data_IF_035640570666
#
_entry.id   IF_035640570666
#
_cell.length_a   1.000
_cell.length_b   1.000
_cell.length_c   1.000
_cell.angle_alpha   90.00
_cell.angle_beta   90.00
_cell.angle_gamma   90.00
#
_symmetry.space_group_name_H-M   'P 1'
#
loop_
_entity.id
_entity.type
_entity.pdbx_description
1 polymer ?
#
# COMPACT_ATOMS: atom_id res chain seq x y z
N UNK A 1 12.75 -23.14 17.54
CA UNK A 1 11.26 -22.34 17.97
C UNK A 1 10.70 -23.32 18.91
N UNK A 2 10.63 -22.36 20.00
CA UNK A 2 10.27 -23.65 21.68
C UNK A 2 8.12 -23.29 21.78
N UNK A 3 7.79 -22.30 21.03
CA UNK A 3 6.71 -21.96 20.49
C UNK A 3 5.78 -21.44 19.52
N UNK A 4 5.08 -22.44 18.97
CA UNK A 4 4.57 -22.64 17.58
C UNK A 4 3.44 -21.27 17.62
N UNK A 5 2.53 -21.36 18.68
CA UNK A 5 1.51 -20.17 18.65
C UNK A 5 2.23 -18.98 18.61
N UNK A 6 3.28 -18.14 18.93
CA UNK A 6 3.77 -16.99 18.67
C UNK A 6 4.35 -17.02 17.36
N UNK A 7 5.43 -17.59 17.00
CA UNK A 7 5.86 -17.80 15.69
C UNK A 7 5.40 -17.80 14.83
N UNK A 8 3.90 -18.60 14.51
CA UNK A 8 2.71 -18.26 13.48
C UNK A 8 2.38 -16.76 13.58
N UNK A 9 1.55 -16.67 14.82
CA UNK A 9 1.33 -15.29 14.87
C UNK A 9 1.90 -13.76 14.90
N UNK A 10 3.61 -13.57 15.25
CA UNK A 10 4.13 -12.70 14.65
C UNK A 10 4.13 -12.86 13.36
N UNK A 11 4.55 -14.33 12.62
CA UNK A 11 4.73 -14.65 11.25
C UNK A 11 4.14 -14.09 10.31
N UNK A 12 2.76 -14.21 10.61
CA UNK A 12 1.20 -13.41 9.71
C UNK A 12 1.31 -12.19 9.93
N UNK A 13 1.58 -11.89 10.89
CA UNK A 13 1.70 -10.12 11.63
C UNK A 13 2.17 -9.52 10.81
N UNK A 14 3.93 -10.54 10.63
CA UNK A 14 4.67 -9.07 9.78
C UNK A 14 4.48 -9.57 8.40
N UNK A 15 3.77 -10.15 7.72
CA UNK A 15 3.46 -10.70 6.48
C UNK A 15 2.13 -9.23 5.95
N UNK A 16 1.58 -8.97 7.20
CA UNK A 16 0.45 -7.78 7.19
C UNK A 16 1.53 -6.54 7.21
N UNK A 17 2.57 -6.04 7.47
CA UNK A 17 3.23 -5.07 6.88
C UNK A 17 4.01 -5.00 5.55
N UNK A 18 3.76 -6.27 4.97
CA UNK A 18 4.17 -6.33 3.22
C UNK A 18 3.29 -6.35 2.58
N UNK A 19 4.28 -6.03 0.87
CA UNK A 19 3.83 -5.85 -0.02
C UNK A 19 2.30 -6.82 -0.62
N UNK A 20 2.56 -8.42 -0.38
CA UNK A 20 1.23 -8.88 -0.36
C UNK A 20 0.03 -8.49 0.67
N UNK A 21 0.22 -8.07 1.65
CA UNK A 21 -0.90 -7.23 2.34
C UNK A 21 -1.73 -6.23 1.15
N UNK A 22 -0.79 -5.35 1.01
CA UNK A 22 -1.20 -3.94 0.65
C UNK A 22 -1.72 -4.15 -0.99
N UNK A 23 -1.62 -5.25 -1.86
CA UNK A 23 -1.63 -5.54 -2.91
C UNK A 23 -2.99 -6.58 -3.11
N UNK A 24 -3.84 -6.80 -1.36
CA UNK A 24 -4.41 -7.45 -1.31
C UNK A 24 -5.74 -6.67 -0.59
N UNK A 25 -5.53 -6.03 0.38
CA UNK A 25 -6.69 -5.70 1.67
C UNK A 25 -6.91 -4.28 0.42
N UNK A 26 -5.56 -3.19 0.03
CA UNK A 26 -6.34 -2.23 -0.78
C UNK A 26 -7.46 -2.38 -1.55
N UNK A 27 -7.29 -3.08 -2.79
CA UNK A 27 -8.37 -3.58 -3.65
C UNK A 27 -9.04 -3.93 -2.86
N UNK A 28 -9.33 -5.20 -1.99
CA UNK A 28 -10.53 -5.54 -1.19
C UNK A 28 -11.44 -4.23 -0.89
N UNK A 29 -10.67 -3.35 -0.05
CA UNK A 29 -11.54 -2.25 0.05
C UNK A 29 -12.66 -1.32 -0.52
N UNK A 30 -11.55 -1.52 -1.56
CA UNK A 30 -12.43 -0.68 -3.44
C UNK A 30 -13.50 -1.51 -3.86
N UNK A 31 -13.01 -2.94 -4.01
CA UNK A 31 -13.83 -3.63 -4.65
C UNK A 31 -15.41 -4.16 -3.54
N UNK A 32 -15.68 -4.66 -2.58
CA UNK A 32 -15.88 -4.58 -1.27
C UNK A 32 -16.76 -3.38 -0.50
N UNK A 33 -15.98 -2.55 -0.07
CA UNK A 33 -16.52 -1.98 1.15
C UNK A 33 -17.01 -0.84 0.46
N UNK A 34 -15.64 0.06 0.08
CA UNK A 34 -16.54 1.64 -0.18
C UNK A 34 -15.09 1.95 -1.31
N UNK A 35 -15.87 2.76 -2.27
CA UNK A 35 -14.03 3.38 -3.19
C UNK A 35 -14.22 4.55 -2.49
N UNK A 36 -14.69 5.71 -1.92
CA UNK A 36 -14.21 6.53 -0.84
C UNK A 36 -13.38 6.57 0.10
N UNK A 37 -13.75 5.13 1.03
CA UNK A 37 -12.53 4.20 1.93
C UNK A 37 -10.98 3.80 1.79
N UNK A 38 -11.37 3.58 0.25
CA UNK A 38 -9.83 3.02 -0.49
C UNK A 38 -9.25 4.34 -1.54
N UNK A 39 -9.77 4.99 -1.59
CA UNK A 39 -9.26 6.41 -1.95
C UNK A 39 -8.25 7.50 -0.91
N UNK A 40 -8.94 7.48 0.26
CA UNK A 40 -8.40 7.63 1.65
C UNK A 40 -7.10 7.57 1.92
N UNK A 41 -7.92 5.52 2.16
CA UNK A 41 -6.42 4.83 2.17
C UNK A 41 -5.55 4.48 1.38
N UNK A 42 -5.39 4.87 0.37
CA UNK A 42 -4.31 4.22 -0.56
C UNK A 42 -3.78 6.21 -0.34
N UNK A 43 -4.32 6.90 -0.47
CA UNK A 43 -3.56 8.27 -0.18
C UNK A 43 -2.68 8.52 0.48
N UNK A 44 -3.26 7.94 2.16
CA UNK A 44 -2.77 8.09 3.48
C UNK A 44 -1.46 6.85 3.27
N UNK A 45 -1.92 6.04 2.74
CA UNK A 45 -0.73 4.50 2.73
C UNK A 45 0.65 5.29 1.98
N UNK A 46 0.41 6.16 0.53
CA UNK A 46 1.27 6.25 -0.02
C UNK A 46 1.90 7.24 0.75
N UNK A 47 1.51 8.65 1.52
CA UNK A 47 2.30 10.13 1.79
C UNK A 47 3.03 9.50 3.17
N UNK A 48 2.54 8.35 3.92
CA UNK A 48 3.29 7.81 5.08
C UNK A 48 4.19 7.14 4.81
N UNK A 49 4.08 6.18 3.55
CA UNK A 49 5.11 5.35 3.20
C UNK A 49 6.38 6.13 2.75
N UNK A 50 5.58 7.06 1.82
CA UNK A 50 6.64 7.89 1.41
C UNK A 50 7.68 8.78 2.30
N UNK A 51 7.08 9.28 3.25
CA UNK A 51 7.81 10.05 4.00
C UNK A 51 8.93 9.32 5.14
N UNK A 52 7.72 8.19 5.48
CA UNK A 52 8.67 7.20 6.45
C UNK A 52 10.07 6.54 5.73
N UNK A 53 9.79 6.17 4.43
CA UNK A 53 11.13 5.68 3.60
C UNK A 53 12.23 6.80 3.67
N UNK A 54 12.01 7.67 3.14
CA UNK A 54 12.74 8.87 3.35
C UNK A 54 13.20 9.08 4.76
N UNK A 55 12.58 9.55 5.73
CA UNK A 55 13.64 9.42 7.04
C UNK A 55 13.68 8.28 7.26
N UNK A 56 13.47 7.43 6.93
CA UNK A 56 14.89 6.15 7.13
C UNK A 56 16.01 6.60 6.57
N UNK A 57 16.22 6.44 5.49
CA UNK A 57 17.68 7.11 4.84
C UNK A 57 18.47 8.63 4.54
N UNK A 58 17.51 9.16 5.42
CA UNK A 58 17.93 10.47 5.98
C UNK A 58 18.52 10.31 7.81
N UNK A 59 17.96 9.83 8.62
CA UNK A 59 17.88 9.46 9.83
C UNK A 59 19.47 8.12 9.91
N UNK A 60 19.04 7.62 9.33
CA UNK A 60 20.46 6.19 8.45
C UNK A 60 20.49 5.70 10.18
N UNK A 61 19.15 5.48 10.92
CA UNK A 61 19.62 4.93 12.10
C UNK A 61 19.75 3.28 12.08
N UNK A 62 20.92 2.40 12.64
CA UNK A 62 21.10 0.87 12.58
C UNK A 62 20.07 0.37 12.79
N UNK A 63 19.86 -1.30 12.75
CA UNK A 63 19.24 -1.78 12.79
C UNK A 63 19.89 -2.92 13.98
N UNK A 64 18.73 -3.39 15.29
CA UNK A 64 19.49 -3.92 16.11
C UNK A 64 20.63 -5.44 15.99
N UNK A 65 21.20 -4.94 16.47
CA UNK A 65 22.78 -6.24 16.19
C UNK A 65 22.45 -7.48 16.68
N UNK A 66 23.25 -8.27 15.50
CA UNK A 66 23.34 -9.91 15.46
C UNK A 66 24.13 -9.90 14.94
N UNK A 67 25.35 -10.47 16.84
CA UNK A 67 24.53 -11.02 17.87
C UNK A 67 24.16 -9.90 18.96
N UNK A 68 23.19 -10.36 19.47
CA UNK A 68 22.24 -11.31 19.56
C UNK A 68 20.77 -11.40 19.13
N UNK A 69 20.14 -11.06 18.61
CA UNK A 69 19.04 -10.43 18.01
C UNK A 69 19.31 -11.14 16.44
N UNK A 70 18.27 -12.35 17.07
CA UNK A 70 18.14 -13.20 15.43
C UNK A 70 17.30 -13.28 14.80
N UNK A 71 17.67 -12.40 13.37
CA UNK A 71 16.66 -11.74 12.21
C UNK A 71 16.17 -13.24 11.65
N UNK A 72 14.61 -13.26 11.23
CA UNK A 72 13.93 -13.38 11.01
C UNK A 72 13.53 -13.28 9.26
N UNK A 73 14.02 -11.93 8.70
CA UNK A 73 13.77 -11.54 7.63
C UNK A 73 15.56 -10.93 7.55
N UNK A 74 16.11 -11.71 6.20
CA UNK A 74 17.05 -11.33 5.96
C UNK A 74 17.24 -10.26 4.32
N UNK A 75 15.81 -9.84 4.14
CA UNK A 75 15.52 -9.33 2.83
C UNK A 75 15.75 -7.64 2.73
N UNK A 76 15.75 -7.66 4.51
CA UNK A 76 15.66 -6.27 4.51
C UNK A 76 16.65 -6.03 4.98
N UNK A 77 17.55 -6.38 5.63
CA UNK A 77 18.30 -5.88 6.59
C UNK A 77 19.66 -4.96 6.07
N UNK A 78 19.91 -4.87 4.60
CA UNK A 78 20.74 -3.47 4.50
C UNK A 78 19.96 -2.11 4.35
N UNK A 79 18.33 -2.59 4.62
CA UNK A 79 17.81 -1.17 5.44
C UNK A 79 18.24 -0.85 6.78
N UNK A 80 17.67 0.65 6.60
CA UNK A 80 17.75 1.27 8.35
C UNK A 80 16.76 0.92 9.21
N UNK A 81 16.75 1.18 10.48
CA UNK A 81 15.87 0.53 11.77
C UNK A 81 14.95 2.21 11.90
N UNK A 82 14.58 3.08 11.42
CA UNK A 82 14.07 4.21 12.29
C UNK A 82 13.75 4.95 11.39
N UNK A 83 12.40 5.24 10.79
CA UNK A 83 10.97 4.89 11.86
C UNK A 83 10.47 2.95 11.16
N UNK A 84 9.75 2.70 12.12
CA UNK A 84 9.20 1.48 11.47
C UNK A 84 8.24 1.29 10.43
N UNK A 85 8.77 1.28 8.90
CA UNK A 85 7.61 1.74 8.14
C UNK A 85 6.47 0.30 7.98
N UNK A 86 6.86 -0.43 9.04
CA UNK A 86 5.57 -1.59 8.61
C UNK A 86 4.73 -1.14 9.77
N UNK A 87 5.25 -0.62 10.91
CA UNK A 87 4.57 0.17 12.07
C UNK A 87 3.60 0.90 11.53
N UNK A 88 4.85 1.96 10.90
CA UNK A 88 4.17 3.53 10.38
C UNK A 88 2.58 2.89 8.85
N UNK A 89 2.65 2.51 7.77
CA UNK A 89 1.62 1.76 7.44
C UNK A 89 0.49 0.82 7.91
N UNK A 90 1.06 0.25 9.13
CA UNK A 90 -0.39 -0.52 9.71
C UNK A 90 -1.10 0.52 10.65
N UNK A 91 -0.51 1.71 11.38
CA UNK A 91 -0.99 2.75 12.11
C UNK A 91 -1.68 3.44 11.20
N UNK A 92 -1.21 3.67 9.83
CA UNK A 92 -2.09 4.74 9.12
C UNK A 92 -3.32 4.12 8.26
N UNK A 93 -2.97 2.41 7.95
CA UNK A 93 -4.56 2.14 7.13
C UNK A 93 -5.41 2.03 8.71
N UNK A 94 -5.00 1.41 9.72
CA UNK A 94 -5.98 1.04 10.51
C UNK A 94 -6.83 2.49 11.35
N UNK A 95 -6.25 3.21 11.25
CA UNK A 95 -6.76 4.64 12.13
C UNK A 95 -7.31 5.65 11.22
N UNK A 96 -6.69 5.37 9.67
CA UNK A 96 -7.67 6.17 8.73
C UNK A 96 -9.14 5.28 7.91
N UNK A 97 -8.62 3.96 8.43
CA UNK A 97 -9.90 2.62 7.75
C UNK A 97 -10.96 3.27 9.13
N UNK A 98 -10.84 3.32 10.12
CA UNK A 98 -11.66 3.62 11.18
C UNK A 98 -12.57 5.53 11.18
N UNK A 99 -11.35 6.06 11.10
CA UNK A 99 -11.83 7.38 10.84
C UNK A 99 -12.81 7.62 9.93
N UNK A 100 -12.32 7.01 8.50
CA UNK A 100 -13.85 7.21 7.14
C UNK A 100 -14.69 6.85 7.32
N UNK A 101 -14.67 5.60 8.05
CA UNK A 101 -15.66 4.44 7.74
C UNK A 101 -16.40 4.89 9.41
N UNK A 102 -16.44 5.67 10.45
CA UNK A 102 -17.22 5.74 11.91
C UNK A 102 -18.23 6.99 10.86
N UNK A 103 -17.99 7.89 10.31
CA UNK A 103 -19.11 8.68 9.55
C UNK A 103 -20.06 7.54 8.71
N UNK A 104 -19.91 6.75 7.74
CA UNK A 104 -20.33 5.67 7.00
C UNK A 104 -20.83 4.37 7.42
N UNK A 105 -21.04 4.08 8.58
CA UNK A 105 -21.10 2.81 8.64
C UNK A 105 -21.55 3.08 10.50
N UNK A 106 -22.83 2.15 10.77
CA UNK A 106 -23.17 2.17 12.15
C UNK A 106 -22.31 1.17 13.09
N UNK A 107 -20.98 1.25 13.83
CA UNK A 107 -20.49 0.12 14.81
C UNK A 107 -20.05 1.39 15.97
N UNK A 108 -19.72 0.98 16.98
CA UNK A 108 -19.48 1.51 18.30
C UNK A 108 -17.57 1.97 17.77
N UNK A 109 -17.83 3.39 17.89
CA UNK A 109 -16.20 3.94 17.58
C UNK A 109 -15.37 3.36 18.52
N UNK A 110 -15.35 2.70 19.49
CA UNK A 110 -14.30 2.28 20.97
C UNK A 110 -13.70 0.94 20.14
N UNK A 111 -14.78 0.32 19.81
CA UNK A 111 -14.61 -0.60 18.80
C UNK A 111 -13.55 -1.04 17.86
N UNK A 112 -14.22 0.07 16.80
CA UNK A 112 -12.80 0.52 15.70
C UNK A 112 -11.73 0.80 16.26
N UNK A 113 -11.62 1.79 17.31
CA UNK A 113 -10.12 2.13 17.51
C UNK A 113 -9.38 1.31 18.33
N UNK A 114 -10.69 0.18 19.05
CA UNK A 114 -9.47 -1.22 19.99
C UNK A 114 -9.29 -1.68 18.56
N UNK A 115 -9.76 -2.03 17.46
CA UNK A 115 -9.38 -2.84 16.35
C UNK A 115 -8.12 -2.19 15.84
N UNK A 116 -8.22 -1.01 15.37
CA UNK A 116 -7.13 -0.72 14.70
C UNK A 116 -5.75 -0.14 15.44
N UNK A 117 -5.74 -0.19 17.08
CA UNK A 117 -4.97 -0.17 17.77
C UNK A 117 -4.01 -1.24 18.20
N UNK A 118 -5.00 -2.53 18.10
CA UNK A 118 -5.20 -4.24 18.18
C UNK A 118 -4.00 -4.29 16.94
N UNK A 119 -4.46 -4.65 15.66
CA UNK A 119 -3.92 -4.46 14.48
C UNK A 119 -2.70 -3.60 14.14
N UNK A 120 -2.24 -2.36 14.45
CA UNK A 120 -1.51 -1.87 14.82
C UNK A 120 -0.43 -2.25 15.15
N UNK A 121 -1.01 -2.43 16.65
CA UNK A 121 -0.03 -2.83 17.52
C UNK A 121 0.57 -4.55 17.35
N UNK A 122 0.10 -5.47 16.95
CA UNK A 122 0.51 -6.60 16.48
C UNK A 122 1.60 -6.75 15.27
N UNK A 123 1.19 -5.50 14.33
CA UNK A 123 1.73 -5.66 13.30
C UNK A 123 3.67 -5.00 13.44
N UNK A 124 3.56 -3.91 14.63
CA UNK A 124 4.91 -3.51 15.63
C UNK A 124 5.67 -4.10 16.18
N UNK A 125 4.73 -5.14 17.18
CA UNK A 125 5.20 -6.36 17.48
C UNK A 125 5.79 -7.33 16.74
N UNK A 126 5.14 -7.77 15.96
CA UNK A 126 5.85 -8.59 14.86
C UNK A 126 7.24 -8.27 14.41
N UNK A 127 7.33 -6.78 14.16
CA UNK A 127 9.04 -6.44 13.39
C UNK A 127 9.86 -6.73 14.88
N UNK A 128 9.79 -6.30 16.00
CA UNK A 128 10.73 -6.49 17.42
C UNK A 128 10.91 -8.23 17.26
N UNK A 129 9.49 -9.05 16.80
CA UNK A 129 10.00 -10.66 17.12
C UNK A 129 10.55 -10.70 15.65
N UNK A 130 10.55 -10.20 14.77
CA UNK A 130 11.35 -10.72 13.86
C UNK A 130 12.65 -10.10 13.62
N UNK A 131 13.31 -9.73 14.83
CA UNK A 131 14.67 -8.74 14.47
C UNK A 131 14.72 -7.46 13.93
N UNK A 132 13.73 -7.38 13.51
CA UNK A 132 14.28 -6.00 12.69
C UNK A 132 14.60 -4.88 13.14
N UNK A 133 13.34 -4.48 14.25
CA UNK A 133 13.14 -3.23 14.44
C UNK A 133 13.81 -3.47 16.79
N UNK A 134 13.85 -2.02 16.64
CA UNK A 134 13.49 -2.18 18.34
C UNK A 134 12.64 -1.33 18.19
N UNK A 135 12.13 -1.58 20.02
CA UNK A 135 10.88 -0.50 20.53
C UNK A 135 10.80 0.66 20.10
N UNK A 136 11.91 1.76 19.88
CA UNK A 136 12.08 2.90 19.70
C UNK A 136 11.35 3.18 18.22
N UNK A 137 12.26 2.04 17.22
CA UNK A 137 11.81 2.42 15.82
C UNK A 137 10.21 2.37 15.35
N UNK A 138 9.54 1.14 16.37
CA UNK A 138 7.99 0.92 16.51
C UNK A 138 7.07 1.98 16.87
N UNK A 139 7.50 2.59 18.14
CA UNK A 139 6.87 3.88 18.44
C UNK A 139 6.84 5.12 17.95
N UNK A 140 8.10 5.70 17.90
CA UNK A 140 8.72 7.02 16.62
C UNK A 140 7.50 6.28 15.44
N UNK A 141 7.57 4.84 14.89
CA UNK A 141 6.66 5.13 13.27
C UNK A 141 5.28 5.42 13.67
N UNK A 142 4.78 4.76 14.82
CA UNK A 142 3.42 4.63 15.12
C UNK A 142 3.05 6.24 14.99
N UNK A 143 3.56 6.68 16.18
CA UNK A 143 3.34 8.30 16.31
C UNK A 143 3.37 9.36 15.64
N UNK A 144 4.67 9.01 14.58
CA UNK A 144 4.40 9.59 13.14
C UNK A 144 3.26 9.36 12.05
N UNK A 145 3.07 8.32 12.13
CA UNK A 145 1.83 8.13 11.20
C UNK A 145 1.08 8.34 11.95
N UNK A 146 -0.11 8.75 13.09
CA UNK A 146 -0.32 9.62 13.38
C UNK A 146 -0.52 10.62 13.44
N UNK A 147 0.64 11.38 13.87
CA UNK A 147 0.32 12.72 13.62
C UNK A 147 0.51 13.31 11.88
N UNK A 148 1.08 12.26 10.87
CA UNK A 148 0.72 12.82 9.58
C UNK A 148 -0.70 12.82 9.17
N UNK A 149 -1.58 11.40 9.75
CA UNK A 149 -2.94 11.17 9.66
C UNK A 149 -3.73 12.14 10.21
N UNK A 150 -3.85 12.88 10.96
CA UNK A 150 -4.12 14.00 12.38
C UNK A 150 -3.95 15.11 11.33
N UNK A 151 -2.80 15.79 10.26
CA UNK A 151 -2.53 16.88 10.05
C UNK A 151 -3.50 16.94 8.33
N UNK A 152 -3.55 15.08 8.00
CA UNK A 152 -4.12 15.00 6.71
C UNK A 152 -5.71 15.04 6.56
N UNK A 153 -6.29 14.46 7.72
CA UNK A 153 -7.56 14.10 7.97
C UNK A 153 -8.27 15.59 7.29
N UNK A 154 -8.06 16.80 7.93
CA UNK A 154 -8.90 18.08 7.18
C UNK A 154 -8.76 18.06 5.83
N UNK A 155 -8.02 17.55 5.53
CA UNK A 155 -7.66 17.89 3.95
C UNK A 155 -8.21 17.00 3.03
N UNK A 156 -8.75 15.64 3.38
CA UNK A 156 -9.01 14.54 2.82
C UNK A 156 -10.04 14.81 1.53
N UNK A 157 -11.38 15.61 2.14
CA UNK A 157 -12.28 16.21 1.31
C UNK A 157 -11.85 17.19 -0.08
N UNK A 158 -11.07 17.72 0.12
CA UNK A 158 -10.33 19.11 -0.91
C UNK A 158 -9.64 17.82 -1.68
N UNK A 159 -9.18 16.91 -0.98
CA UNK A 159 -8.02 16.35 -1.96
C UNK A 159 -8.49 15.30 -2.90
N UNK A 160 -9.42 14.77 -2.33
CA UNK A 160 -10.59 13.40 -3.03
C UNK A 160 -11.09 14.33 -4.18
N UNK A 161 -11.58 15.16 -3.50
CA UNK A 161 -12.90 16.08 -4.65
C UNK A 161 -11.64 16.94 -5.87
N UNK A 162 -10.47 16.91 -5.82
CA UNK A 162 -9.52 17.77 -6.84
C UNK A 162 -8.51 16.49 -6.91
N UNK A 163 -8.46 15.44 -6.84
CA UNK A 163 -8.10 14.11 -7.41
C UNK A 163 -9.32 13.71 -8.40
N UNK A 164 -10.45 13.85 -8.05
CA UNK A 164 -11.64 12.49 -8.92
C UNK A 164 -11.97 13.76 -10.15
N UNK A 165 -11.94 15.38 -10.00
CA UNK A 165 -12.46 16.40 -10.34
C UNK A 165 -11.37 17.22 -11.89
N UNK A 166 -10.02 17.17 -11.27
CA UNK A 166 -9.14 17.75 -11.96
C UNK A 166 -8.76 17.35 -13.23
N UNK A 167 -8.92 17.54 -14.77
CA UNK A 167 -8.16 17.16 -15.52
C UNK A 167 -6.90 17.23 -15.56
N UNK A 168 -5.99 17.80 -14.98
CA UNK A 168 -4.73 17.71 -14.40
C UNK A 168 -4.45 16.20 -13.51
N UNK A 169 -5.51 15.92 -12.57
CA UNK A 169 -4.74 14.75 -11.45
C UNK A 169 -4.20 13.80 -12.30
N UNK A 170 -3.91 13.09 -13.32
CA UNK A 170 -3.49 12.39 -14.27
C UNK A 170 -2.26 12.47 -14.66
N UNK A 171 -1.89 13.41 -15.09
CA UNK A 171 -0.22 14.34 -15.33
C UNK A 171 0.21 14.45 -13.70
N UNK A 172 -0.45 15.06 -12.84
CA UNK A 172 0.20 15.24 -11.42
C UNK A 172 0.64 13.83 -10.79
N UNK A 173 0.00 13.00 -10.99
CA UNK A 173 0.07 11.47 -10.31
C UNK A 173 0.84 10.87 -10.97
N UNK A 174 1.61 11.02 -12.52
CA UNK A 174 2.65 10.75 -12.98
C UNK A 174 3.72 11.54 -12.55
N UNK A 175 3.83 12.80 -12.41
CA UNK A 175 5.21 13.24 -12.75
C UNK A 175 5.46 13.41 -11.15
N UNK A 176 4.74 14.00 -9.92
CA UNK A 176 4.75 14.14 -8.83
C UNK A 176 5.85 13.03 -8.25
N UNK A 177 5.29 11.70 -8.47
CA UNK A 177 5.68 10.64 -7.95
C UNK A 177 6.90 10.25 -8.41
N UNK A 178 7.13 10.13 -9.85
CA UNK A 178 8.11 10.34 -10.78
C UNK A 178 9.36 10.93 -10.43
N UNK A 179 9.27 12.45 -10.20
CA UNK A 179 10.00 13.48 -9.33
C UNK A 179 10.33 12.66 -8.21
N UNK A 180 9.66 12.43 -7.61
CA UNK A 180 10.18 11.88 -5.93
C UNK A 180 10.69 10.73 -5.86
N UNK A 181 10.45 9.76 -6.99
CA UNK A 181 11.68 8.41 -6.85
C UNK A 181 12.98 8.96 -7.52
N UNK A 182 13.01 9.87 -8.53
CA UNK A 182 14.05 10.31 -9.25
C UNK A 182 15.20 11.25 -8.19
N UNK A 183 14.65 11.70 -7.09
CA UNK A 183 15.06 12.89 -6.36
C UNK A 183 15.31 12.09 -5.09
N UNK A 184 14.82 10.65 -4.60
CA UNK A 184 15.04 9.97 -3.50
C UNK A 184 16.18 9.62 -3.08
N UNK A 185 16.56 10.13 -2.24
CA UNK A 185 17.72 9.99 -0.93
C UNK A 185 18.83 8.93 -1.57
N UNK A 186 19.89 9.56 -1.98
CA UNK A 186 21.21 8.66 -2.83
C UNK A 186 22.00 8.41 -1.23
N UNK A 187 22.20 7.03 -1.44
CA UNK A 187 22.85 6.48 -0.27
C UNK A 187 23.86 5.74 -1.22
N UNK A 188 25.30 5.62 -0.03
CA UNK A 188 26.23 5.13 -1.08
C UNK A 188 26.67 3.50 -1.64
N UNK A 189 25.57 2.84 -0.97
CA UNK A 189 25.11 1.73 -1.27
C UNK A 189 23.69 1.26 -1.68
N UNK A 190 23.49 0.18 -2.14
CA UNK A 190 22.26 -0.46 -2.68
C UNK A 190 21.55 -0.90 -1.62
N UNK A 191 20.12 -0.22 -1.59
CA UNK A 191 19.40 -0.37 -0.65
C UNK A 191 17.89 -0.81 -1.31
N UNK A 192 17.19 -1.70 -0.98
CA UNK A 192 15.88 -1.73 -1.60
C UNK A 192 14.64 -0.93 -1.34
N UNK A 193 15.04 0.43 -0.16
CA UNK A 193 14.05 1.33 -0.22
C UNK A 193 13.66 2.23 -0.79
N UNK A 194 14.32 2.41 -1.77
CA UNK A 194 14.12 3.38 -3.11
C UNK A 194 12.77 2.54 -3.63
N UNK A 195 13.66 0.94 -4.44
CA UNK A 195 12.60 0.19 -5.02
C UNK A 195 11.24 -0.30 -4.59
N UNK A 196 10.94 0.29 -2.91
CA UNK A 196 10.04 -0.03 -2.35
C UNK A 196 8.87 1.32 -2.43
N UNK A 197 9.76 2.40 -2.60
CA UNK A 197 9.05 3.35 -2.18
C UNK A 197 8.41 3.55 -3.88
N UNK A 198 9.21 3.41 -5.12
CA UNK A 198 8.53 3.26 -6.15
C UNK A 198 7.37 2.18 -6.59
N UNK A 199 7.39 1.34 -5.91
CA UNK A 199 6.88 0.20 -5.97
C UNK A 199 5.00 0.57 -5.52
N UNK A 200 5.27 1.62 -4.24
CA UNK A 200 4.18 2.32 -3.52
C UNK A 200 3.74 3.44 -4.68
N UNK A 201 4.58 4.26 -4.82
CA UNK A 201 4.23 5.08 -5.81
C UNK A 201 3.54 4.70 -6.82
N UNK A 202 4.02 3.96 -7.78
CA UNK A 202 3.53 3.74 -8.91
C UNK A 202 2.15 2.72 -8.78
N UNK A 203 1.77 2.42 -7.23
CA UNK A 203 0.34 1.43 -7.31
C UNK A 203 -0.24 2.39 -6.82
N UNK A 204 0.21 3.78 -6.20
CA UNK A 204 -0.85 4.34 -5.63
C UNK A 204 -1.75 5.54 -7.15
N UNK A 205 -0.30 5.90 -7.51
CA UNK A 205 -0.66 6.64 -8.85
C UNK A 205 -1.61 6.05 -9.69
N UNK A 206 -1.33 4.68 -10.15
CA UNK A 206 -2.07 3.99 -10.78
C UNK A 206 -3.48 4.07 -10.15
N UNK A 207 -3.76 3.66 -8.93
CA UNK A 207 -5.21 3.73 -8.44
C UNK A 207 -5.63 4.97 -8.86
N UNK A 208 -5.06 5.90 -8.42
CA UNK A 208 -5.34 7.39 -8.67
C UNK A 208 -5.64 7.54 -9.62
N UNK A 209 -5.18 7.49 -10.94
CA UNK A 209 -5.50 7.19 -12.72
C UNK A 209 -6.94 7.31 -12.44
N UNK A 210 -6.95 5.43 -12.23
CA UNK A 210 -8.43 4.82 -12.42
C UNK A 210 -9.63 5.29 -11.68
N UNK A 211 -9.61 6.29 -10.14
CA UNK A 211 -10.40 6.45 -9.87
C UNK A 211 -10.69 7.90 -10.79
N UNK A 212 -9.82 8.49 -10.75
CA UNK A 212 -10.16 9.91 -12.17
C UNK A 212 -10.97 9.50 -13.16
N UNK A 213 -10.12 8.11 -13.41
CA UNK A 213 -11.27 7.51 -14.83
C UNK A 213 -12.10 7.16 -15.03
N UNK A 214 -12.65 6.78 -13.86
CA UNK A 214 -14.04 6.08 -13.50
C UNK A 214 -14.68 7.12 -13.17
N UNK A 215 -14.58 8.36 -12.38
CA UNK A 215 -15.30 9.22 -11.92
C UNK A 215 -15.89 9.92 -13.85
N UNK A 216 -14.57 10.27 -14.54
CA UNK A 216 -15.30 10.87 -15.88
C UNK A 216 -15.57 9.83 -17.17
N UNK A 217 -15.20 8.80 -16.63
CA UNK A 217 -16.05 7.74 -18.19
C UNK A 217 -16.45 6.28 -17.88
N UNK A 218 -16.85 6.13 -16.84
CA UNK A 218 -17.13 5.22 -15.64
C UNK A 218 -18.94 5.76 -15.76
N UNK A 219 -19.87 4.67 -15.78
CA UNK A 219 -21.48 5.17 -16.09
C UNK A 219 -21.66 4.76 -14.55
N UNK A 220 -21.16 4.91 -13.67
CA UNK A 220 -21.41 4.71 -12.19
C UNK A 220 -21.14 6.14 -11.27
N UNK A 221 -22.87 6.84 -11.12
CA UNK A 221 -22.71 7.75 -10.06
C UNK A 221 -22.16 7.69 -8.21
N UNK A 222 -21.85 9.00 -8.55
CA UNK A 222 -21.06 8.77 -6.96
C UNK A 222 -22.22 8.74 -5.73
N UNK A 223 -21.57 7.29 -5.51
CA UNK A 223 -22.10 6.92 -4.34
C UNK A 223 -22.46 8.06 -3.08
N UNK A 224 -22.95 8.88 -2.58
CA UNK A 224 -23.14 10.05 -1.83
C UNK A 224 -23.59 9.30 -0.94
N UNK A 225 -22.82 9.24 0.57
CA UNK A 225 -23.66 9.29 1.85
C UNK A 225 -24.79 8.75 1.81
N UNK A 226 -24.48 7.00 1.70
CA UNK A 226 -25.57 6.27 2.17
C UNK A 226 -25.11 5.81 3.19
N UNK A 227 -25.50 6.00 4.73
CA UNK A 227 -25.30 5.02 6.10
C UNK A 227 -25.68 3.97 5.71
N UNK A 228 -24.36 2.90 5.54
CA UNK A 228 -24.35 1.84 5.21
C UNK A 228 -25.00 1.22 6.57
N UNK A 229 -25.95 0.21 6.14
CA UNK A 229 -26.03 -0.57 7.67
C UNK A 229 -25.79 -1.91 7.46
N UNK A 230 -24.46 -2.76 8.50
CA UNK A 230 -23.98 -3.46 8.12
C UNK A 230 -24.90 -4.97 8.37
N UNK A 231 -25.43 -5.22 7.18
CA UNK A 231 -26.15 -6.51 6.42
C UNK A 231 -25.62 -7.78 7.07
N UNK A 232 -26.62 -8.59 7.45
CA UNK A 232 -26.46 -9.98 7.73
C UNK A 232 -25.84 -10.06 6.99
N UNK A 233 -24.46 -11.23 6.90
CA UNK A 233 -23.72 -11.94 6.22
C UNK A 233 -24.10 -13.02 5.86
N UNK A 234 -25.39 -12.99 4.44
CA UNK A 234 -25.57 -14.48 4.18
C UNK A 234 -24.23 -15.22 3.27
N UNK A 235 -24.55 -16.57 3.12
CA UNK A 235 -23.83 -17.32 1.96
C UNK A 235 -23.56 -16.78 0.80
N UNK A 236 -24.49 -16.52 0.09
CA UNK A 236 -24.72 -15.83 -1.22
C UNK A 236 -23.60 -14.56 -1.39
N UNK A 237 -23.88 -13.89 -0.21
CA UNK A 237 -23.18 -12.61 -0.30
C UNK A 237 -21.31 -12.66 0.16
N UNK A 238 -21.46 -14.11 0.95
CA UNK A 238 -20.11 -14.24 1.00
C UNK A 238 -19.36 -15.13 -0.45
N UNK A 239 -20.27 -15.86 -1.00
CA UNK A 239 -19.77 -16.43 -2.04
C UNK A 239 -19.77 -15.61 -3.08
N UNK A 240 -20.19 -14.58 -3.09
CA UNK A 240 -20.25 -13.12 -4.15
C UNK A 240 -18.83 -12.54 -3.70
N UNK A 241 -18.56 -12.26 -2.80
CA UNK A 241 -17.28 -11.13 -2.04
C UNK A 241 -16.00 -12.25 -2.24
N UNK A 242 -16.00 -13.99 -1.81
CA UNK A 242 -15.02 -14.79 -2.48
C UNK A 242 -14.63 -14.55 -3.43
N UNK A 243 -15.83 -14.96 -4.33
CA UNK A 243 -15.62 -14.90 -5.70
C UNK A 243 -14.96 -13.42 -6.35
N UNK A 244 -15.90 -12.38 -6.04
CA UNK A 244 -14.69 -11.02 -6.58
C UNK A 244 -13.61 -10.85 -6.06
N UNK A 245 -13.28 -11.36 -5.17
CA UNK A 245 -11.70 -11.30 -4.06
C UNK A 245 -10.76 -12.41 -5.52
N UNK A 246 -11.34 -13.76 -5.21
CA UNK A 246 -10.70 -14.70 -5.80
C UNK A 246 -10.51 -13.93 -7.36
N UNK A 247 -11.47 -13.43 -8.22
CA UNK A 247 -11.42 -12.97 -9.82
C UNK A 247 -10.36 -11.70 -9.77
N UNK A 248 -10.34 -10.86 -8.75
CA UNK A 248 -9.95 -9.47 -8.80
C UNK A 248 -8.34 -9.67 -8.37
N UNK A 249 -7.92 -10.91 -7.62
CA UNK A 249 -6.19 -10.74 -7.03
C UNK A 249 -5.94 -11.46 -8.42
N UNK A 250 -6.85 -12.63 -9.07
CA UNK A 250 -5.91 -13.07 -10.43
C UNK A 250 -5.68 -12.49 -11.38
N UNK A 251 -6.34 -11.18 -11.67
CA UNK A 251 -6.30 -10.39 -12.51
C UNK A 251 -5.40 -9.45 -12.38
N UNK A 252 -5.10 -9.08 -10.85
CA UNK A 252 -3.74 -8.17 -10.54
C UNK A 252 -2.24 -9.16 -10.50
N UNK A 253 -2.60 -10.32 -10.23
CA UNK A 253 -1.34 -11.11 -10.12
C UNK A 253 -1.00 -11.06 -12.01
N UNK A 254 -1.86 -11.56 -12.95
CA UNK A 254 -1.64 -11.54 -14.44
C UNK A 254 -1.27 -10.32 -14.77
N UNK A 255 -1.59 -9.22 -14.24
CA UNK A 255 -1.00 -7.97 -14.71
C UNK A 255 0.18 -7.63 -14.48
N UNK A 256 0.79 -8.02 -13.14
CA UNK A 256 1.64 -7.62 -12.44
C UNK A 256 2.72 -8.34 -13.36
N UNK A 257 2.85 -9.32 -13.71
CA UNK A 257 3.34 -10.46 -13.89
C UNK A 257 3.63 -10.27 -15.86
N UNK A 258 2.84 -9.70 -16.14
CA UNK A 258 2.84 -9.37 -17.71
C UNK A 258 3.43 -7.83 -18.47
N UNK A 259 2.85 -6.92 -17.10
CA UNK A 259 4.05 -5.47 -17.01
C UNK A 259 5.59 -5.68 -16.64
N UNK A 260 5.31 -6.75 -15.60
CA UNK A 260 7.48 -7.06 -15.22
C UNK A 260 7.84 -7.16 -16.20
N UNK A 261 7.14 -8.43 -17.12
CA UNK A 261 7.95 -9.27 -18.00
C UNK A 261 8.12 -8.14 -19.34
N UNK A 262 7.67 -7.27 -20.04
CA UNK A 262 7.72 -6.15 -20.99
C UNK A 262 8.23 -5.36 -20.50
N UNK A 263 7.87 -4.47 -19.30
CA UNK A 263 8.80 -3.47 -19.00
C UNK A 263 10.34 -3.63 -18.60
N UNK A 264 10.26 -4.85 -18.26
CA UNK A 264 11.88 -5.52 -18.04
C UNK A 264 12.55 -5.81 -19.52
N UNK A 265 12.29 -6.17 -20.11
CA UNK A 265 12.15 -6.50 -21.68
C UNK A 265 12.54 -5.32 -22.28
N UNK A 266 12.04 -4.37 -22.54
CA UNK A 266 11.58 -3.14 -22.90
C UNK A 266 12.97 -2.28 -22.85
N UNK A 267 12.85 -2.10 -20.85
CA UNK A 267 14.36 -1.61 -20.90
C UNK A 267 15.48 -1.62 -21.13
N UNK A 268 15.62 -3.39 -21.09
CA UNK A 268 17.10 -4.09 -21.06
C UNK A 268 17.24 -3.94 -22.94
N UNK A 269 16.47 -3.70 -23.27
CA UNK A 269 16.67 -3.52 -25.35
C UNK A 269 17.24 -2.26 -25.22
N UNK A 270 16.07 -1.13 -24.57
CA UNK A 270 16.27 0.31 -25.28
C UNK A 270 18.07 0.72 -24.44
N UNK A 271 18.31 -0.10 -23.49
CA UNK A 271 19.45 0.05 -23.10
C UNK A 271 20.84 -0.63 -23.19
N UNK A 272 20.47 -1.68 -23.89
CA UNK A 272 20.99 -2.65 -24.60
C UNK A 272 22.58 -3.18 -23.18
N UNK A 273 21.46 -3.92 -21.98
CA UNK A 273 22.14 -4.29 -20.77
C UNK A 273 21.48 -5.71 -20.58
N UNK A 274 21.98 -6.24 -20.53
CA UNK A 274 22.01 -7.85 -20.08
C UNK A 274 20.70 -7.83 -19.08
N UNK A 275 20.04 -9.32 -19.43
CA UNK A 275 18.85 -9.30 -18.55
C UNK A 275 19.14 -9.63 -17.25
N UNK A 276 20.26 -9.07 -16.39
CA UNK A 276 20.67 -8.92 -15.08
C UNK A 276 19.80 -8.84 -14.53
N UNK A 277 19.92 -9.23 -13.00
CA UNK A 277 19.26 -8.26 -11.51
C UNK A 277 20.14 -6.95 -11.32
N UNK A 278 21.46 -7.02 -11.59
CA UNK A 278 22.47 -6.06 -11.15
C UNK A 278 21.85 -4.78 -12.46
N UNK A 279 21.75 -4.99 -13.27
CA UNK A 279 21.61 -4.09 -14.34
C UNK A 279 20.07 -3.50 -13.50
N UNK A 280 19.02 -4.34 -13.31
CA UNK A 280 17.95 -3.61 -12.99
C UNK A 280 18.08 -3.07 -11.44
N UNK A 281 19.07 -2.79 -10.61
CA UNK A 281 19.22 -1.79 -9.49
C UNK A 281 20.00 -0.86 -9.71
N UNK A 282 20.19 -0.30 -11.09
CA UNK A 282 20.65 0.86 -11.42
C UNK A 282 19.45 2.10 -11.51
N UNK A 283 19.51 3.26 -11.26
CA UNK A 283 18.12 4.25 -10.84
C UNK A 283 17.38 3.75 -12.49
N UNK A 284 18.26 4.33 -13.51
CA UNK A 284 18.03 4.16 -14.72
C UNK A 284 16.35 3.36 -15.19
N UNK A 285 16.78 2.12 -14.71
CA UNK A 285 16.19 0.76 -14.90
C UNK A 285 14.90 0.90 -13.76
N UNK A 286 15.43 1.17 -12.27
CA UNK A 286 14.55 0.09 -11.04
C UNK A 286 13.64 1.22 -11.10
N UNK A 287 13.74 2.48 -11.15
CA UNK A 287 12.36 3.52 -11.39
C UNK A 287 11.66 3.29 -12.00
N UNK A 288 11.52 2.95 -13.56
CA UNK A 288 10.86 2.91 -14.74
C UNK A 288 10.16 1.76 -14.32
N UNK A 289 10.72 0.49 -14.38
CA UNK A 289 10.85 -0.80 -14.15
C UNK A 289 9.30 -0.73 -12.90
N UNK A 290 9.76 -0.44 -11.49
CA UNK A 290 8.94 -0.47 -10.59
C UNK A 290 7.50 0.11 -11.03
N UNK A 291 7.84 1.75 -11.36
CA UNK A 291 6.53 2.53 -11.06
C UNK A 291 5.88 2.23 -12.78
N UNK A 292 6.13 1.95 -13.30
CA UNK A 292 5.08 1.42 -14.66
C UNK A 292 4.62 0.07 -14.44
N UNK A 293 5.08 -0.71 -13.57
CA UNK A 293 4.13 -2.12 -13.51
C UNK A 293 3.43 -1.93 -12.15
N UNK A 294 3.80 -1.11 -11.04
CA UNK A 294 3.06 -1.15 -10.21
C UNK A 294 1.91 -0.26 -10.24
N UNK A 295 2.54 0.62 -11.41
CA UNK A 295 0.91 1.76 -12.09
C UNK A 295 0.08 0.86 -12.78
N UNK A 296 0.42 0.26 -13.38
CA UNK A 296 -0.26 -1.16 -14.54
C UNK A 296 -1.09 -1.66 -13.08
N UNK A 297 -0.53 -2.23 -12.18
CA UNK A 297 -1.63 -2.93 -11.31
C UNK A 297 -2.97 -2.02 -10.63
N UNK A 298 -2.58 -0.85 -10.31
CA UNK A 298 -3.11 0.37 -9.92
C UNK A 298 -4.02 0.51 -10.35
N UNK A 299 -4.00 0.59 -11.58
CA UNK A 299 -5.24 1.13 -12.66
C UNK A 299 -5.91 -0.23 -12.66
N UNK A 300 -5.67 -1.22 -12.81
CA UNK A 300 -6.27 -2.36 -13.07
C UNK A 300 -7.01 -3.16 -11.89
N UNK A 301 -6.63 -2.58 -10.66
CA UNK A 301 -7.45 -2.75 -9.60
C UNK A 301 -8.57 -1.84 -9.44
N UNK A 302 -8.47 -0.83 -10.54
CA UNK A 302 -9.41 0.68 -9.96
C UNK A 302 -10.27 0.46 -11.13
N UNK A 303 -9.61 0.29 -12.68
CA UNK A 303 -10.47 0.26 -13.78
C UNK A 303 -10.91 -1.72 -14.43
N UNK A 304 -9.82 -2.38 -14.77
CA UNK A 304 -10.14 -3.63 -15.20
C UNK A 304 -11.05 -4.45 -14.28
N UNK A 305 -10.50 -3.93 -13.48
CA UNK A 305 -11.45 -5.72 -12.13
C UNK A 305 -12.47 -5.22 -12.22
N UNK A 306 -13.45 -3.82 -11.66
CA UNK A 306 -14.57 -3.70 -11.95
C UNK A 306 -14.92 -3.72 -13.10
N UNK A 307 -14.65 -3.35 -14.18
CA UNK A 307 -15.11 -3.70 -15.84
C UNK A 307 -15.71 -5.09 -16.23
N UNK A 308 -14.49 -5.71 -15.54
CA UNK A 308 -14.76 -7.96 -15.29
C UNK A 308 -15.98 -8.28 -14.55
N UNK A 309 -16.13 -7.47 -12.97
CA UNK A 309 -16.99 -7.90 -12.73
C UNK A 309 -18.52 -7.16 -13.05
N UNK A 310 -18.65 -5.91 -13.74
CA UNK A 310 -19.46 -5.80 -14.33
C UNK A 310 -20.20 -6.86 -15.63
N UNK A 311 -18.87 -7.14 -16.33
CA UNK A 311 -18.92 -8.27 -17.65
C UNK A 311 -19.51 -9.47 -17.41
N UNK A 312 -19.34 -9.86 -15.51
CA UNK A 312 -19.60 -11.08 -15.23
C UNK A 312 -20.70 -11.46 -14.23
N UNK A 313 -21.29 -10.35 -14.46
CA UNK A 313 -22.59 -10.13 -13.53
C UNK A 313 -22.30 -10.23 -12.25
N UNK A 314 -21.25 -9.69 -11.39
CA UNK A 314 -20.55 -9.91 -9.95
C UNK A 314 -20.65 -8.46 -9.54
N UNK A 315 -21.78 -7.66 -9.86
CA UNK A 315 -22.26 -6.45 -9.45
C UNK A 315 -22.77 -6.34 -7.76
#
# INVERSE_FOLDING_TARGET
VKNYFYYYLFRISAAMGQEVFYITFLPFTYWIINAHVARRLIIMWSVVMYIGQVMKDLLKWPRPRSPPVVKLEKKTDAEYGMPSTHAMAATAISFTFVFVTANQYKYPLELGLLGAFLFSSLVGLSRIYTGMHTVLDVVVGSLISLFLTAIFCPTWDIVDHLMLTSPFCPAFCIIVPLFLCYNYPKLDYYSPTRADTTTILGASAGAIIGFWANNHYGSNAASKDVIYSVSSITSEIFLLVLAKFIVGIGVLMITRQFARTIVRKSLCSWYKVSNSDVAMRQIKMEVPYKFVTYSSVGLSATMFVPLLYTFFGLN
#
